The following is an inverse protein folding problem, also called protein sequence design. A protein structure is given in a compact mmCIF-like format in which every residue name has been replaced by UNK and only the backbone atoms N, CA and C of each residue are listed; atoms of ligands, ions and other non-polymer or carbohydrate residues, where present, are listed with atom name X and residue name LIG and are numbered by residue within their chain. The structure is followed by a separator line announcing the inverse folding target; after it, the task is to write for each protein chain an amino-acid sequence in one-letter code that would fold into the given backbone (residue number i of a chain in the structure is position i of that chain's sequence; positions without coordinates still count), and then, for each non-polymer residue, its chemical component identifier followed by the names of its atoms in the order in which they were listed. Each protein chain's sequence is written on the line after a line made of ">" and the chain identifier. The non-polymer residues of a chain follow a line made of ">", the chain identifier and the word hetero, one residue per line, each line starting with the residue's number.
data_IF_959999564380
#
_entry.id   IF_959999564380
#
_cell.length_a   1.000
_cell.length_b   1.000
_cell.length_c   1.000
_cell.angle_alpha   90.00
_cell.angle_beta   90.00
_cell.angle_gamma   90.00
#
_symmetry.space_group_name_H-M   'P 1'
#
loop_
_entity.id
_entity.type
_entity.pdbx_description
1 polymer ?
#
# COMPACT_ATOMS: atom_id res chain seq x y z
N UNK A 1 -22.28 -1.13 -25.68
CA UNK A 1 -21.77 -0.21 -24.12
C UNK A 1 -20.88 -0.38 -24.05
N UNK A 2 -19.66 0.26 -24.10
CA UNK A 2 -18.43 -0.05 -23.69
C UNK A 2 -17.86 0.62 -22.60
N UNK A 3 -16.72 0.60 -21.95
CA UNK A 3 -16.14 0.54 -20.22
C UNK A 3 -16.28 2.13 -20.57
N UNK A 4 -15.58 3.11 -21.42
CA UNK A 4 -15.79 4.25 -21.25
C UNK A 4 -17.10 4.78 -20.94
N UNK A 5 -18.09 4.43 -21.21
CA UNK A 5 -19.49 4.52 -20.69
C UNK A 5 -19.89 4.14 -19.37
N UNK A 6 -19.72 2.97 -19.62
CA UNK A 6 -19.96 1.89 -18.23
C UNK A 6 -19.35 2.42 -16.70
N UNK A 7 -18.25 2.44 -17.40
CA UNK A 7 -17.18 2.57 -15.72
C UNK A 7 -16.84 1.11 -15.63
N UNK A 8 -15.91 0.98 -14.32
CA UNK A 8 -15.66 -0.34 -13.98
C UNK A 8 -16.35 -1.34 -13.10
N UNK A 9 -17.51 -0.42 -12.71
CA UNK A 9 -18.91 -1.15 -11.68
C UNK A 9 -19.29 -2.21 -12.70
N UNK A 10 -19.46 -1.65 -13.86
CA UNK A 10 -19.64 -3.22 -15.36
C UNK A 10 -19.44 -4.04 -15.23
N UNK A 11 -18.12 -4.03 -14.99
CA UNK A 11 -17.03 -5.43 -15.11
C UNK A 11 -16.53 -5.84 -13.79
N UNK A 12 -16.67 -5.27 -12.53
CA UNK A 12 -16.11 -5.28 -11.64
C UNK A 12 -16.90 -6.59 -10.90
N UNK A 13 -16.47 -8.12 -10.25
CA UNK A 13 -17.22 -8.94 -9.91
C UNK A 13 -18.49 -9.45 -11.14
N UNK A 14 -18.78 -9.05 -11.96
CA UNK A 14 -19.45 -9.07 -13.51
C UNK A 14 -18.67 -10.05 -14.49
N UNK A 15 -19.82 -11.11 -14.94
CA UNK A 15 -19.78 -11.69 -16.24
C UNK A 15 -19.98 -11.13 -17.40
N UNK A 16 -18.82 -10.89 -18.23
CA UNK A 16 -19.28 -9.70 -19.44
C UNK A 16 -19.14 -10.57 -21.08
N UNK A 17 -19.63 -10.75 -22.12
CA UNK A 17 -18.85 -11.24 -23.56
C UNK A 17 -18.33 -10.11 -24.01
N UNK A 18 -17.12 -10.52 -24.50
CA UNK A 18 -16.27 -9.09 -25.40
C UNK A 18 -15.96 -10.36 -26.93
N UNK A 19 -16.17 -9.02 -28.11
CA UNK A 19 -15.29 -9.71 -28.96
C UNK A 19 -14.29 -10.13 -29.20
N UNK A 20 -13.76 -11.42 -30.05
CA UNK A 20 -12.68 -12.39 -29.64
C UNK A 20 -12.00 -11.91 -31.24
N UNK A 21 -10.97 -10.63 -30.69
CA UNK A 21 -10.36 -10.16 -31.95
C UNK A 21 -8.73 -11.00 -31.72
N UNK A 22 -8.39 -10.71 -32.98
CA UNK A 22 -7.00 -11.45 -33.42
C UNK A 22 -6.33 -11.03 -32.76
N UNK A 23 -5.76 -10.11 -31.42
CA UNK A 23 -4.89 -9.88 -30.56
C UNK A 23 -5.24 -10.84 -29.48
N UNK A 24 -6.41 -10.89 -29.34
CA UNK A 24 -6.72 -12.15 -28.40
C UNK A 24 -6.92 -13.53 -28.55
N UNK A 25 -6.59 -13.91 -30.10
CA UNK A 25 -6.46 -15.89 -30.53
C UNK A 25 -5.73 -16.03 -29.72
N UNK A 26 -4.52 -16.00 -29.26
CA UNK A 26 -3.50 -16.44 -28.55
C UNK A 26 -3.47 -16.65 -27.42
N UNK A 27 -4.21 -16.03 -26.72
CA UNK A 27 -4.76 -16.13 -25.37
C UNK A 27 -6.01 -17.51 -25.03
N UNK A 28 -6.48 -17.31 -26.37
CA UNK A 28 -7.65 -18.59 -26.14
C UNK A 28 -7.27 -19.88 -27.04
N UNK A 29 -6.17 -19.79 -27.62
CA UNK A 29 -5.91 -20.86 -28.19
C UNK A 29 -6.01 -22.45 -28.11
N UNK A 30 -5.88 -22.62 -26.49
CA UNK A 30 -5.83 -23.93 -25.61
C UNK A 30 -7.23 -24.21 -25.08
N UNK A 31 -8.28 -23.40 -25.32
CA UNK A 31 -10.04 -23.55 -24.83
C UNK A 31 -10.63 -23.98 -26.29
N UNK A 32 -11.57 -24.40 -25.26
CA UNK A 32 -12.55 -25.42 -26.30
C UNK A 32 -13.49 -24.74 -27.32
N UNK A 33 -13.15 -24.93 -28.46
CA UNK A 33 -14.14 -24.41 -29.61
C UNK A 33 -13.36 -22.88 -30.07
N UNK A 34 -11.89 -22.63 -29.72
CA UNK A 34 -11.36 -21.61 -29.99
C UNK A 34 -11.07 -21.30 -31.60
N UNK A 35 -11.27 -21.99 -32.48
CA UNK A 35 -11.69 -22.26 -34.11
C UNK A 35 -12.84 -21.50 -34.51
N UNK A 36 -13.92 -21.64 -33.70
CA UNK A 36 -15.20 -21.35 -34.23
C UNK A 36 -15.46 -20.27 -33.81
N UNK A 37 -14.73 -20.01 -32.37
CA UNK A 37 -15.63 -18.79 -31.42
C UNK A 37 -15.30 -17.46 -32.15
N UNK A 38 -16.09 -16.31 -32.17
CA UNK A 38 -16.07 -14.89 -32.00
C UNK A 38 -16.48 -13.73 -30.90
N UNK A 39 -16.55 -14.94 -29.86
CA UNK A 39 -16.79 -13.89 -28.32
C UNK A 39 -16.11 -14.59 -27.61
N UNK A 40 -15.84 -13.54 -25.87
CA UNK A 40 -15.37 -14.62 -24.68
C UNK A 40 -15.72 -14.27 -23.45
N UNK A 41 -16.47 -14.96 -22.99
CA UNK A 41 -16.99 -14.53 -21.39
C UNK A 41 -15.84 -14.67 -20.70
N UNK A 42 -15.78 -13.70 -19.46
CA UNK A 42 -15.03 -13.22 -18.93
C UNK A 42 -15.57 -13.06 -17.66
N UNK A 43 -14.77 -12.23 -16.60
CA UNK A 43 -15.28 -12.27 -14.86
C UNK A 43 -14.58 -11.89 -14.43
N UNK A 44 -14.62 -10.19 -14.43
CA UNK A 44 -14.01 -8.87 -13.77
C UNK A 44 -13.92 -8.88 -12.27
N UNK A 45 -12.44 -8.77 -11.87
CA UNK A 45 -12.05 -8.98 -11.07
C UNK A 45 -10.83 -7.45 -10.87
N UNK A 46 -10.12 -6.79 -9.54
CA UNK A 46 -9.27 -5.56 -9.55
C UNK A 46 -8.07 -6.63 -8.97
N UNK A 47 -6.91 -6.59 -9.97
CA UNK A 47 -5.62 -6.56 -9.51
C UNK A 47 -4.97 -5.00 -8.99
N UNK A 48 -5.04 -4.76 -7.76
CA UNK A 48 -4.16 -3.46 -7.52
C UNK A 48 -3.18 -3.03 -8.10
N UNK A 49 -2.33 -4.35 -8.61
CA UNK A 49 -0.90 -3.92 -9.40
C UNK A 49 -1.45 -3.55 -10.44
N UNK A 50 -2.15 -4.13 -11.44
CA UNK A 50 -2.30 -4.06 -12.93
C UNK A 50 -3.51 -3.41 -13.14
N UNK A 51 -4.46 -3.23 -12.56
CA UNK A 51 -6.17 -2.41 -12.69
C UNK A 51 -6.80 -3.52 -13.12
N UNK A 52 -8.17 -2.90 -13.34
CA UNK A 52 -9.17 -4.06 -13.52
C UNK A 52 -8.91 -5.16 -14.59
N UNK A 53 -9.16 -6.23 -14.45
CA UNK A 53 -8.70 -7.55 -14.97
C UNK A 53 -10.08 -8.15 -15.51
N UNK A 54 -9.72 -8.70 -16.71
CA UNK A 54 -11.20 -9.93 -16.64
C UNK A 54 -10.22 -11.31 -16.62
N UNK A 55 -10.74 -11.92 -15.94
CA UNK A 55 -10.25 -13.73 -16.22
C UNK A 55 -11.23 -14.19 -17.27
N UNK A 56 -10.20 -14.80 -18.23
CA UNK A 56 -11.20 -15.80 -19.28
C UNK A 56 -11.65 -17.02 -19.02
N UNK A 57 -12.84 -16.91 -19.06
CA UNK A 57 -13.94 -18.54 -18.24
C UNK A 57 -13.44 -18.85 -19.42
N UNK A 58 -14.53 -19.08 -20.33
CA UNK A 58 -14.78 -19.97 -22.12
C UNK A 58 -14.64 -18.77 -23.39
N UNK A 59 -14.40 -19.14 -24.32
CA UNK A 59 -14.80 -18.82 -25.72
C UNK A 59 -16.43 -19.16 -26.06
N UNK A 60 -16.96 -18.31 -26.91
CA UNK A 60 -17.64 -18.67 -27.50
C UNK A 60 -18.68 -18.19 -28.93
N UNK A 61 -19.87 -18.41 -29.44
CA UNK A 61 -20.61 -17.76 -30.58
C UNK A 61 -21.38 -16.90 -30.13
N UNK A 62 -21.45 -15.82 -30.53
CA UNK A 62 -22.49 -14.38 -30.57
C UNK A 62 -23.18 -15.03 -31.94
N UNK A 63 -24.39 -15.10 -32.13
CA UNK A 63 -25.23 -14.92 -33.40
C UNK A 63 -26.53 -14.20 -32.94
N UNK A 64 -27.56 -13.99 -33.76
CA UNK A 64 -28.80 -13.29 -33.39
C UNK A 64 -29.59 -14.01 -32.54
N UNK A 65 -29.54 -15.46 -32.08
CA UNK A 65 -29.72 -16.23 -31.38
C UNK A 65 -29.51 -15.89 -29.94
N UNK A 66 -28.94 -15.03 -29.72
CA UNK A 66 -27.55 -15.15 -28.52
C UNK A 66 -26.40 -15.35 -28.73
N UNK A 67 -26.50 -15.91 -26.84
CA UNK A 67 -24.67 -16.63 -26.98
C UNK A 67 -24.67 -18.03 -26.30
N UNK A 68 -23.54 -18.65 -27.37
CA UNK A 68 -23.04 -19.93 -26.99
C UNK A 68 -21.79 -20.54 -26.18
N UNK A 69 -21.68 -20.18 -24.91
CA UNK A 69 -20.46 -20.22 -24.73
C UNK A 69 -20.00 -22.32 -24.57
N UNK A 70 -18.78 -21.91 -25.15
CA UNK A 70 -17.96 -23.57 -24.85
C UNK A 70 -18.20 -23.96 -23.16
N UNK A 71 -17.23 -24.90 -23.11
CA UNK A 71 -16.31 -25.89 -22.18
C UNK A 71 -14.96 -24.39 -21.73
N UNK A 72 -15.12 -24.22 -20.55
CA UNK A 72 -13.50 -23.69 -20.06
C UNK A 72 -12.86 -24.23 -20.34
N UNK A 73 -11.48 -23.72 -19.68
CA UNK A 73 -10.11 -24.92 -19.65
C UNK A 73 -9.37 -24.46 -18.11
N UNK A 74 -9.83 -25.87 -17.84
CA UNK A 74 -9.04 -25.15 -15.80
C UNK A 74 -7.21 -25.84 -16.03
N UNK A 75 -6.88 -26.02 -16.87
CA UNK A 75 -5.34 -26.35 -16.45
C UNK A 75 -4.75 -25.32 -16.62
N UNK A 76 -5.15 -24.12 -17.40
CA UNK A 76 -4.71 -22.88 -17.84
C UNK A 76 -5.63 -21.62 -17.47
N UNK A 77 -4.42 -20.69 -16.85
CA UNK A 77 -5.31 -19.59 -16.54
C UNK A 77 -4.82 -18.24 -17.91
N UNK A 78 -6.06 -17.68 -17.76
CA UNK A 78 -5.66 -16.33 -18.97
C UNK A 78 -6.44 -15.41 -18.78
N UNK A 79 -6.04 -14.33 -18.80
CA UNK A 79 -6.83 -12.74 -18.83
C UNK A 79 -6.52 -11.69 -19.67
N UNK A 80 -7.18 -11.06 -19.83
CA UNK A 80 -7.36 -9.61 -20.85
C UNK A 80 -7.47 -8.27 -19.24
N UNK A 81 -6.20 -7.12 -19.46
CA UNK A 81 -6.44 -6.06 -19.18
C UNK A 81 -7.45 -4.89 -19.67
N UNK A 82 -8.28 -4.31 -18.59
CA UNK A 82 -9.12 -3.58 -19.30
C UNK A 82 -8.77 -2.67 -20.20
N UNK A 83 -7.93 -2.19 -20.36
CA UNK A 83 -7.12 -1.03 -21.61
C UNK A 83 -6.98 -1.81 -22.79
N UNK A 84 -6.57 -3.04 -23.25
CA UNK A 84 -6.93 -3.95 -24.25
C UNK A 84 -8.32 -3.90 -25.30
N UNK A 85 -9.35 -3.62 -24.38
CA UNK A 85 -10.65 -3.55 -24.74
C UNK A 85 -11.45 -2.75 -24.49
N UNK A 86 -11.51 -1.82 -23.96
CA UNK A 86 -11.74 -0.56 -23.28
C UNK A 86 -12.86 0.19 -24.29
N UNK A 87 -12.50 0.29 -25.85
CA UNK A 87 -13.47 0.60 -26.46
C UNK A 87 -14.34 -0.19 -27.32
N UNK A 88 -14.27 -1.53 -26.67
CA UNK A 88 -14.68 -2.64 -27.13
C UNK A 88 -16.52 -2.60 -26.92
N UNK A 89 -17.56 -2.99 -27.91
CA UNK A 89 -18.82 -3.44 -26.89
C UNK A 89 -18.83 -4.74 -26.39
N UNK A 90 -19.44 -4.73 -24.81
CA UNK A 90 -19.52 -6.13 -24.05
C UNK A 90 -21.27 -5.87 -23.84
N UNK A 91 -21.41 -8.03 -23.72
CA UNK A 91 -22.80 -7.72 -23.35
C UNK A 91 -22.74 -8.23 -21.55
N UNK A 92 -23.57 -7.53 -20.93
CA UNK A 92 -23.56 -7.96 -19.46
C UNK A 92 -24.05 -9.49 -19.42
N UNK A 93 -23.97 -10.32 -18.56
CA UNK A 93 -24.46 -11.20 -18.14
C UNK A 93 -24.82 -11.17 -16.45
N UNK A 94 -25.97 -11.32 -16.42
CA UNK A 94 -27.00 -11.43 -14.92
C UNK A 94 -26.46 -12.89 -14.78
N UNK A 95 -26.25 -12.83 -12.96
CA UNK A 95 -25.91 -14.53 -12.49
C UNK A 95 -26.78 -14.11 -11.22
N UNK A 96 -27.85 -13.38 -11.16
CA UNK A 96 -28.21 -13.53 -9.72
C UNK A 96 -29.01 -14.90 -9.27
N UNK A 97 -29.47 -16.49 -10.37
CA UNK A 97 -29.45 -17.22 -9.78
C UNK A 97 -28.47 -18.13 -9.83
N UNK A 98 -26.91 -17.68 -10.12
CA UNK A 98 -25.57 -18.50 -9.42
C UNK A 98 -25.48 -19.44 -10.54
N UNK A 99 -26.15 -19.38 -11.82
CA UNK A 99 -25.55 -20.90 -12.37
C UNK A 99 -23.85 -20.59 -13.00
N UNK A 100 -23.69 -19.73 -13.50
CA UNK A 100 -22.03 -19.59 -14.02
C UNK A 100 -21.59 -19.56 -12.71
N UNK A 101 -21.25 -18.76 -11.53
CA UNK A 101 -20.61 -18.55 -10.68
C UNK A 101 -20.48 -20.53 -10.11
N UNK A 102 -21.39 -21.15 -10.30
CA UNK A 102 -21.69 -22.55 -10.11
C UNK A 102 -20.73 -23.44 -10.91
N UNK A 103 -20.84 -22.61 -12.40
CA UNK A 103 -20.08 -23.44 -13.32
C UNK A 103 -18.85 -22.76 -13.19
N UNK A 104 -18.07 -22.00 -13.02
CA UNK A 104 -16.83 -21.32 -13.09
C UNK A 104 -16.39 -21.34 -11.62
N UNK A 105 -16.95 -22.07 -10.42
CA UNK A 105 -16.34 -21.73 -9.43
C UNK A 105 -15.11 -21.96 -8.80
N UNK A 106 -14.01 -23.23 -9.45
CA UNK A 106 -13.08 -23.42 -9.05
C UNK A 106 -12.05 -22.11 -9.52
N UNK A 107 -12.29 -21.43 -11.05
CA UNK A 107 -11.67 -20.31 -11.37
C UNK A 107 -11.84 -19.00 -10.23
N UNK A 108 -13.05 -18.89 -10.13
CA UNK A 108 -13.48 -17.42 -9.40
C UNK A 108 -13.13 -17.76 -7.78
N UNK A 109 -12.60 -19.11 -7.72
CA UNK A 109 -12.17 -19.07 -6.24
C UNK A 109 -10.75 -18.82 -5.95
N UNK A 110 -9.82 -19.21 -7.21
CA UNK A 110 -8.82 -18.31 -6.92
C UNK A 110 -8.30 -16.84 -7.33
N UNK A 111 -9.29 -16.49 -7.78
CA UNK A 111 -9.62 -14.62 -7.71
C UNK A 111 -9.27 -14.01 -6.21
N UNK A 112 -10.14 -15.00 -5.07
CA UNK A 112 -9.82 -14.64 -3.77
C UNK A 112 -8.62 -14.18 -3.24
N UNK A 113 -7.44 -14.37 -3.78
CA UNK A 113 -6.14 -13.88 -3.85
C UNK A 113 -5.92 -12.30 -4.04
N UNK A 114 -6.75 -11.74 -4.76
CA UNK A 114 -6.73 -10.66 -5.28
C UNK A 114 -7.81 -9.54 -4.50
N UNK A 115 -8.38 -10.55 -3.54
CA UNK A 115 -9.15 -9.06 -2.57
C UNK A 115 -9.08 -8.51 -1.99
N UNK A 116 -9.25 -7.01 -2.37
CA UNK A 116 -8.75 -5.98 -1.29
C UNK A 116 -9.39 -6.15 -0.23
N UNK A 117 -8.99 -4.93 0.87
CA UNK A 117 -9.77 -4.84 2.37
C UNK A 117 -11.05 -4.33 2.51
N UNK A 118 -11.77 -4.22 3.26
CA UNK A 118 -13.12 -3.98 3.31
C UNK A 118 -13.03 -2.27 2.91
N UNK A 119 -12.00 -2.28 3.54
CA UNK A 119 -11.88 -0.36 3.60
C UNK A 119 -11.55 0.05 1.87
N UNK A 120 -10.53 -0.71 1.26
CA UNK A 120 -10.38 -0.43 -0.04
C UNK A 120 -12.48 -0.83 -0.94
N UNK A 121 -12.43 -1.40 -0.79
CA UNK A 121 -13.87 -1.87 -1.66
C UNK A 121 -15.06 -0.94 -1.41
N UNK A 122 -14.59 -0.67 -0.13
CA UNK A 122 -15.94 0.76 0.28
C UNK A 122 -15.76 1.99 -0.87
N UNK A 123 -14.15 2.04 -0.93
CA UNK A 123 -13.81 3.43 -1.97
C UNK A 123 -14.49 3.14 -2.96
N UNK A 124 -14.19 2.07 -3.38
CA UNK A 124 -14.78 1.96 -4.72
C UNK A 124 -16.64 1.63 -5.26
N UNK A 125 -17.02 1.77 -4.08
CA UNK A 125 -18.70 2.42 -4.17
C UNK A 125 -18.91 4.07 -3.96
N UNK A 126 -17.77 4.90 -3.88
CA UNK A 126 -17.95 6.45 -3.84
C UNK A 126 -17.52 6.71 -5.35
N UNK A 127 -18.21 6.88 -6.10
CA UNK A 127 -18.76 7.41 -7.06
C UNK A 127 -17.78 9.19 -7.42
N UNK A 128 -18.31 9.79 -6.17
CA UNK A 128 -17.09 11.05 -5.90
C UNK A 128 -15.88 10.91 -6.27
N UNK A 129 -15.15 9.94 -6.69
CA UNK A 129 -13.87 10.06 -6.83
C UNK A 129 -13.43 9.41 -7.99
N UNK A 130 -14.82 8.88 -8.53
CA UNK A 130 -14.08 8.66 -10.08
C UNK A 130 -13.47 9.40 -11.32
N UNK A 131 -13.82 11.35 -11.04
CA UNK A 131 -13.15 11.75 -11.88
C UNK A 131 -11.73 12.39 -11.40
N UNK A 132 -11.57 11.57 -10.25
CA UNK A 132 -9.82 11.26 -9.64
C UNK A 132 -8.97 10.11 -10.19
N UNK A 133 -9.89 8.69 -10.31
CA UNK A 133 -9.33 7.30 -10.79
C UNK A 133 -8.75 7.36 -11.70
N UNK A 134 -7.88 6.86 -11.55
CA UNK A 134 -7.25 6.23 -13.31
C UNK A 134 -8.03 5.80 -13.79
N UNK A 135 -7.96 5.48 -15.56
CA UNK A 135 -8.83 4.82 -16.15
C UNK A 135 -9.00 3.91 -16.24
N UNK A 136 -7.58 2.73 -16.07
CA UNK A 136 -7.69 1.62 -15.85
C UNK A 136 -7.19 0.80 -14.33
N UNK A 137 -6.71 1.69 -13.60
CA UNK A 137 -6.05 1.07 -12.34
C UNK A 137 -7.08 1.77 -11.20
N UNK A 138 -8.06 1.16 -11.24
CA UNK A 138 -9.49 1.35 -10.01
C UNK A 138 -8.92 2.10 -8.89
N UNK A 139 -8.11 1.79 -7.84
CA UNK A 139 -7.60 2.38 -6.82
C UNK A 139 -6.52 3.26 -6.67
N UNK A 140 -6.07 3.84 -7.84
CA UNK A 140 -4.91 4.67 -8.03
C UNK A 140 -6.09 6.15 -8.37
N UNK A 141 -5.73 7.10 -7.60
CA UNK A 141 -6.33 8.36 -7.66
C UNK A 141 -5.23 9.33 -7.70
N UNK A 142 -5.57 10.42 -8.40
CA UNK A 142 -4.89 11.65 -8.45
C UNK A 142 -5.10 12.43 -7.55
N UNK A 143 -4.09 12.69 -6.58
CA UNK A 143 -4.31 13.47 -5.37
C UNK A 143 -3.20 14.74 -5.40
N UNK A 144 -3.97 16.30 -5.30
CA UNK A 144 -2.95 17.38 -5.34
C UNK A 144 -2.01 17.04 -3.92
N UNK A 145 -0.62 17.44 -3.98
CA UNK A 145 0.33 17.49 -2.91
C UNK A 145 0.13 19.02 -2.85
N UNK A 146 -0.45 19.72 -1.35
CA UNK A 146 0.09 21.25 -1.03
C UNK A 146 1.06 21.53 0.02
N UNK A 147 1.78 22.31 -0.09
CA UNK A 147 2.35 22.92 0.84
C UNK A 147 2.83 24.40 0.78
N UNK A 148 2.78 25.20 2.01
CA UNK A 148 3.49 26.29 1.88
C UNK A 148 4.77 26.72 1.61
N UNK A 149 4.91 27.93 0.47
CA UNK A 149 5.64 28.05 -0.52
C UNK A 149 5.94 27.14 -1.89
N UNK A 150 5.26 26.01 -1.96
CA UNK A 150 5.27 25.07 -2.92
C UNK A 150 3.87 25.79 -4.09
N UNK A 151 4.16 25.09 -5.52
CA UNK A 151 3.14 24.98 -6.03
C UNK A 151 1.92 23.61 -5.81
N UNK A 152 0.62 23.50 -5.89
CA UNK A 152 0.21 22.46 -6.23
C UNK A 152 0.72 21.52 -7.18
N UNK A 153 0.55 19.99 -6.58
CA UNK A 153 1.37 18.98 -7.53
C UNK A 153 0.53 17.75 -7.32
N UNK A 154 0.11 17.35 -8.69
CA UNK A 154 -0.44 16.16 -9.04
C UNK A 154 0.21 14.81 -8.88
N UNK A 155 0.00 14.24 -7.58
CA UNK A 155 0.61 12.95 -7.79
C UNK A 155 -0.49 11.28 -7.28
N UNK A 156 0.23 10.71 -8.33
CA UNK A 156 -1.00 9.11 -8.33
C UNK A 156 -0.42 8.92 -7.03
N UNK A 157 -1.58 8.44 -6.50
CA UNK A 157 -1.97 7.45 -5.21
C UNK A 157 -2.51 6.38 -5.07
N UNK A 158 -1.72 5.24 -4.39
CA UNK A 158 -2.86 3.84 -4.57
C UNK A 158 -3.82 4.26 -3.20
N UNK A 159 -5.10 3.66 -2.94
CA UNK A 159 -5.93 4.07 -2.02
C UNK A 159 -5.33 2.62 -0.98
N UNK A 160 -5.00 2.56 -0.33
CA UNK A 160 -4.34 1.24 0.80
C UNK A 160 -5.10 1.86 2.17
N UNK A 161 -6.47 2.48 2.02
CA UNK A 161 -7.44 2.29 3.26
C UNK A 161 -8.29 3.46 3.40
N UNK A 162 -8.80 3.47 4.86
CA UNK A 162 -10.05 4.54 4.86
C UNK A 162 -9.82 4.96 6.20
N UNK A 163 -9.80 5.94 6.73
CA UNK A 163 -9.73 6.29 7.91
C UNK A 163 -11.00 7.42 8.23
N UNK A 164 -11.33 7.15 9.33
CA UNK A 164 -12.79 8.03 10.20
C UNK A 164 -13.50 9.13 9.03
N UNK A 165 -12.22 10.25 8.82
CA UNK A 165 -12.39 11.58 7.97
C UNK A 165 -11.56 11.57 7.07
N UNK A 166 -10.47 10.92 5.92
CA UNK A 166 -9.61 10.67 5.70
C UNK A 166 -9.15 9.54 4.77
N UNK A 167 -8.52 9.58 3.75
CA UNK A 167 -8.17 7.95 2.76
C UNK A 167 -6.70 7.89 3.22
N UNK A 168 -6.39 7.02 3.16
CA UNK A 168 -5.00 6.70 3.10
C UNK A 168 -4.32 6.14 1.95
N UNK A 169 -3.68 6.36 1.59
CA UNK A 169 -2.44 5.79 0.01
C UNK A 169 -1.59 6.17 0.07
N UNK A 170 -1.08 5.25 -0.84
CA UNK A 170 0.85 5.36 -1.16
C UNK A 170 0.82 5.48 -2.35
N UNK A 171 2.52 6.30 -2.17
CA UNK A 171 2.77 7.37 -4.00
C UNK A 171 3.18 6.35 -4.69
N UNK A 172 2.78 6.37 -6.26
CA UNK A 172 3.06 5.99 -6.63
C UNK A 172 4.64 6.63 -7.70
N UNK A 173 4.48 7.99 -7.87
CA UNK A 173 5.58 8.10 -8.42
C UNK A 173 5.99 9.56 -7.39
N UNK A 174 7.07 9.70 -8.05
CA UNK A 174 7.91 10.90 -7.06
C UNK A 174 7.83 12.61 -7.32
N UNK A 175 7.15 12.88 -6.21
CA UNK A 175 7.11 14.64 -6.24
C UNK A 175 8.19 15.20 -7.28
N UNK A 176 8.01 16.04 -8.24
CA UNK A 176 8.69 17.06 -9.07
C UNK A 176 9.43 17.82 -8.06
N UNK A 177 8.50 18.50 -6.86
CA UNK A 177 9.19 19.55 -5.87
C UNK A 177 9.63 18.61 -4.93
N UNK A 178 10.11 19.37 -3.76
CA UNK A 178 10.50 19.10 -2.32
C UNK A 178 8.95 19.08 -1.42
N UNK A 179 8.37 17.97 -1.51
CA UNK A 179 7.17 18.18 -0.17
C UNK A 179 7.18 17.27 1.07
N UNK A 180 9.03 17.02 1.20
CA UNK A 180 9.14 16.10 2.11
C UNK A 180 8.55 14.46 2.65
N UNK A 181 7.83 14.06 1.14
CA UNK A 181 7.49 12.98 0.90
C UNK A 181 8.00 12.41 -0.20
N UNK A 182 8.26 10.94 -0.34
CA UNK A 182 8.78 10.20 -1.69
C UNK A 182 8.05 9.22 -2.15
N UNK A 183 8.05 8.48 -3.13
CA UNK A 183 7.44 7.63 -4.12
C UNK A 183 7.22 6.62 -2.77
N UNK A 184 6.39 5.21 -3.15
CA UNK A 184 6.03 4.72 -2.06
C UNK A 184 6.06 4.32 -0.42
N UNK A 185 5.86 5.86 -0.38
CA UNK A 185 5.49 6.63 1.43
C UNK A 185 3.88 6.53 1.28
N UNK A 186 3.73 6.31 2.31
CA UNK A 186 2.21 6.54 2.53
C UNK A 186 1.64 7.85 3.13
N UNK A 187 0.57 8.28 2.79
CA UNK A 187 0.00 9.58 2.73
C UNK A 187 -1.79 9.83 3.17
N UNK A 188 -1.97 10.50 3.98
CA UNK A 188 -3.18 10.84 4.25
C UNK A 188 -3.76 11.88 3.29
N UNK A 189 -4.95 11.72 2.62
CA UNK A 189 -5.73 12.83 1.84
C UNK A 189 -7.09 12.91 2.14
N UNK A 190 -7.74 14.01 1.62
CA UNK A 190 -8.95 14.33 2.21
C UNK A 190 -9.54 15.01 0.44
N UNK A 191 -10.89 14.62 0.55
CA UNK A 191 -11.70 15.47 -0.73
C UNK A 191 -12.47 16.23 -0.56
N UNK A 192 -12.42 17.13 -1.22
CA UNK A 192 -12.67 18.45 -1.93
C UNK A 192 -13.86 19.19 -3.33
N UNK A 193 -14.81 19.53 -2.82
CA UNK A 193 -15.67 20.34 -3.49
C UNK A 193 -15.42 21.55 -4.24
N UNK A 194 -15.09 21.41 -5.17
CA UNK A 194 -14.10 23.31 -5.85
C UNK A 194 -15.57 23.83 -5.93
N UNK A 195 -15.36 25.57 -5.92
CA UNK A 195 -16.22 26.27 -6.33
C UNK A 195 -16.82 25.48 -7.69
N UNK A 196 -16.14 25.19 -8.58
CA UNK A 196 -17.05 24.46 -9.86
C UNK A 196 -17.92 23.66 -10.07
N UNK A 197 -17.80 22.75 -8.64
CA UNK A 197 -19.07 21.58 -8.02
C UNK A 197 -17.77 20.34 -9.07
N UNK A 198 -16.52 20.50 -9.10
CA UNK A 198 -15.50 19.56 -9.55
C UNK A 198 -15.23 18.95 -7.56
N UNK A 199 -15.10 17.73 -7.53
CA UNK A 199 -14.33 16.84 -7.07
C UNK A 199 -13.15 16.85 -7.04
N UNK A 200 -11.85 17.59 -6.24
CA UNK A 200 -10.57 17.36 -6.25
C UNK A 200 -10.13 16.16 -4.90
N UNK A 201 -9.07 15.21 -4.81
CA UNK A 201 -8.34 15.00 -3.56
C UNK A 201 -7.16 15.85 -3.60
N UNK A 202 -6.49 16.16 -2.39
CA UNK A 202 -6.10 16.57 -1.98
C UNK A 202 -5.11 16.42 -0.67
N UNK A 203 -3.73 16.41 -0.18
CA UNK A 203 -3.30 16.08 0.90
C UNK A 203 -2.59 17.27 1.14
N UNK A 204 -2.79 17.61 2.34
CA UNK A 204 -1.89 19.19 3.20
C UNK A 204 -0.47 18.30 3.54
N UNK A 205 0.03 18.98 2.91
CA UNK A 205 1.58 18.10 3.39
C UNK A 205 2.61 19.75 4.15
N UNK A 206 1.38 20.27 4.70
CA UNK A 206 2.42 20.95 5.92
C UNK A 206 1.98 20.47 7.09
N UNK A 207 3.08 19.99 7.78
CA UNK A 207 2.59 20.32 9.47
C UNK A 207 1.56 20.91 10.19
N UNK A 208 0.96 20.33 10.66
CA UNK A 208 -0.28 21.17 11.61
C UNK A 208 0.06 22.02 12.11
N UNK A 209 1.43 21.60 12.78
CA UNK A 209 1.87 23.14 13.44
C UNK A 209 3.22 23.07 13.39
N UNK A 210 3.80 24.37 13.56
CA UNK A 210 5.45 24.47 12.81
C UNK A 210 6.54 24.49 13.81
N UNK A 211 6.68 23.19 13.06
CA UNK A 211 8.01 22.80 14.17
C UNK A 211 9.13 23.16 13.34
N UNK A 212 10.24 23.63 14.46
CA UNK A 212 11.21 23.84 14.20
C UNK A 212 12.44 23.30 14.91
N UNK A 213 14.04 22.81 14.39
CA UNK A 213 15.26 21.99 14.92
C UNK A 213 14.60 22.79 15.94
N UNK A 214 14.71 24.03 16.80
CA UNK A 214 14.80 24.35 17.79
C UNK A 214 13.68 23.77 18.96
N UNK A 215 12.73 23.32 18.59
CA UNK A 215 11.29 23.04 19.06
C UNK A 215 12.24 21.21 19.53
N UNK A 216 12.54 20.92 18.81
CA UNK A 216 12.83 19.52 18.99
C UNK A 216 14.19 18.95 19.37
N UNK A 217 14.97 20.51 19.68
CA UNK A 217 16.09 19.85 19.87
C UNK A 217 16.34 19.26 21.62
N UNK A 218 16.03 19.48 22.24
CA UNK A 218 15.74 18.90 23.80
C UNK A 218 14.82 17.62 24.22
N UNK A 219 14.11 17.62 23.05
CA UNK A 219 12.93 16.54 22.90
C UNK A 219 12.01 17.25 23.58
N UNK A 220 11.69 17.89 25.14
CA UNK A 220 10.18 18.83 25.33
C UNK A 220 9.22 18.08 24.92
N UNK A 221 9.08 18.95 23.85
CA UNK A 221 7.89 19.03 22.77
C UNK A 221 7.56 17.58 22.45
N UNK A 222 8.04 16.57 22.29
CA UNK A 222 7.44 15.09 21.99
C UNK A 222 7.07 14.98 23.30
N UNK A 223 7.76 15.16 24.55
CA UNK A 223 7.24 14.78 25.78
C UNK A 223 6.02 15.15 26.54
N UNK A 224 6.01 16.32 26.12
CA UNK A 224 4.55 17.26 25.88
C UNK A 224 3.17 16.77 25.37
N UNK A 225 3.85 16.18 24.14
CA UNK A 225 2.55 15.62 23.06
C UNK A 225 2.04 14.10 23.33
N UNK A 226 3.06 13.51 24.35
CA UNK A 226 2.76 11.75 24.47
C UNK A 226 2.43 12.01 26.50
N UNK A 227 2.39 13.15 26.94
CA UNK A 227 1.44 13.62 28.02
C UNK A 227 0.36 13.75 27.93
N UNK A 228 -0.09 15.04 26.50
CA UNK A 228 -1.51 15.53 26.33
C UNK A 228 -2.01 14.18 25.52
N UNK A 229 -1.54 13.05 24.87
CA UNK A 229 -2.13 12.31 24.55
C UNK A 229 -2.66 10.87 25.60
N UNK A 230 -1.44 10.81 26.95
CA UNK A 230 -1.62 10.18 27.82
C UNK A 230 -2.88 10.50 28.76
N UNK A 231 -3.16 12.03 28.87
CA UNK A 231 -3.95 11.91 29.40
C UNK A 231 -5.44 12.11 28.75
N UNK A 232 -5.36 12.39 27.36
CA UNK A 232 -6.47 12.41 26.38
C UNK A 232 -6.33 11.66 25.38
N UNK A 233 -6.78 10.26 25.08
CA UNK A 233 -6.58 9.19 24.15
C UNK A 233 -6.88 9.85 22.60
N UNK A 234 -7.23 10.78 22.20
CA UNK A 234 -7.94 11.62 20.83
C UNK A 234 -7.23 11.06 19.65
N UNK A 235 -7.75 10.80 18.40
CA UNK A 235 -6.88 11.07 17.46
C UNK A 235 -5.72 12.14 17.14
N UNK A 236 -6.63 13.39 17.66
CA UNK A 236 -5.91 14.54 16.94
C UNK A 236 -4.49 14.87 17.84
N UNK A 237 -4.08 14.20 19.16
CA UNK A 237 -3.43 14.05 20.04
C UNK A 237 -2.72 12.94 19.56
N UNK A 238 -3.07 11.73 19.05
CA UNK A 238 -1.84 11.37 18.06
C UNK A 238 -1.09 11.32 17.22
N UNK A 239 -2.26 11.89 16.38
CA UNK A 239 -1.60 12.61 14.91
C UNK A 239 -0.38 13.95 15.33
N UNK A 240 -0.81 14.77 16.28
CA UNK A 240 0.23 15.42 17.15
C UNK A 240 1.69 14.71 17.32
N UNK A 241 1.31 13.71 17.72
CA UNK A 241 2.69 13.01 18.19
C UNK A 241 3.55 12.39 17.30
N UNK A 242 2.80 11.97 15.99
CA UNK A 242 3.45 11.33 14.82
C UNK A 242 4.52 12.33 14.45
N UNK A 243 3.27 13.43 13.70
CA UNK A 243 3.80 14.76 13.63
C UNK A 243 5.38 14.76 13.90
N UNK A 244 5.82 15.35 15.37
CA UNK A 244 6.76 15.53 15.84
C UNK A 244 7.51 14.47 15.89
N UNK A 245 7.14 13.06 16.58
CA UNK A 245 8.25 11.80 16.24
C UNK A 245 8.97 12.02 14.67
N UNK A 246 8.04 11.95 13.74
CA UNK A 246 8.72 11.97 12.19
C UNK A 246 10.27 12.82 12.13
N UNK A 247 9.47 14.01 12.72
CA UNK A 247 11.09 15.08 12.14
C UNK A 247 11.86 14.97 13.81
N UNK A 248 11.53 14.35 14.71
CA UNK A 248 12.60 14.03 16.19
C UNK A 248 13.91 13.46 15.81
N UNK A 249 14.77 13.31 16.42
CA UNK A 249 16.01 12.75 16.88
C UNK A 249 15.43 11.93 17.80
N UNK A 250 15.51 10.77 17.69
CA UNK A 250 15.34 9.81 19.29
C UNK A 250 16.25 8.22 19.20
N UNK A 251 16.39 8.24 20.37
CA UNK A 251 17.24 7.43 21.06
C UNK A 251 16.52 5.98 21.17
N UNK A 252 16.29 5.35 20.40
CA UNK A 252 16.53 3.53 20.24
C UNK A 252 17.07 2.31 21.25
N UNK A 253 16.63 2.05 22.46
CA UNK A 253 18.32 0.88 22.95
C UNK A 253 18.40 -0.20 21.67
N UNK A 254 19.50 -0.90 21.44
CA UNK A 254 19.95 -1.27 20.74
C UNK A 254 20.83 -2.77 21.01
N UNK A 255 20.80 -3.38 21.00
CA UNK A 255 22.00 -4.96 21.13
C UNK A 255 22.04 -4.85 19.58
N UNK A 256 24.17 -4.63 19.61
CA UNK A 256 24.62 -4.99 18.72
C UNK A 256 24.88 -6.36 18.89
N UNK A 257 24.78 -6.83 17.78
CA UNK A 257 25.28 -8.46 17.31
C UNK A 257 26.68 -8.04 16.22
N UNK A 258 27.63 -8.11 16.86
CA UNK A 258 29.35 -8.19 16.42
C UNK A 258 29.06 -9.08 15.24
N UNK A 259 30.11 -9.28 14.18
CA UNK A 259 30.81 -9.92 13.30
C UNK A 259 31.67 -11.24 14.48
N UNK A 260 31.48 -11.88 13.98
CA UNK A 260 32.60 -13.34 14.23
C UNK A 260 33.78 -12.70 14.48
N UNK A 261 34.70 -11.91 13.59
CA UNK A 261 35.89 -11.84 13.95
C UNK A 261 36.12 -10.48 15.09
N UNK A 262 35.01 -9.69 15.02
CA UNK A 262 35.18 -8.53 16.19
C UNK A 262 34.68 -8.93 17.53
N UNK A 263 33.82 -9.81 17.76
CA UNK A 263 33.41 -11.24 18.52
C UNK A 263 34.44 -11.46 19.85
N UNK A 264 35.36 -12.14 18.08
CA UNK A 264 36.77 -12.71 18.94
C UNK A 264 37.37 -11.59 19.87
N UNK A 265 37.80 -9.96 19.07
CA UNK A 265 38.57 -9.23 19.40
C UNK A 265 38.29 -9.54 20.98
N UNK A 266 37.04 -9.26 21.12
CA UNK A 266 36.86 -8.85 22.13
C UNK A 266 36.55 -10.01 23.95
N UNK A 267 36.17 -10.73 23.18
CA UNK A 267 36.73 -12.43 24.29
C UNK A 267 38.25 -12.32 23.92
N UNK A 268 38.98 -11.86 23.02
CA UNK A 268 40.54 -12.33 23.73
C UNK A 268 40.26 -10.80 24.71
N UNK A 269 40.36 -9.85 24.52
CA UNK A 269 40.36 -9.21 26.04
C UNK A 269 39.64 -9.01 27.02
N UNK A 270 38.60 -9.53 27.18
CA UNK A 270 37.81 -10.24 28.43
C UNK A 270 38.60 -11.55 28.80
N UNK A 271 39.33 -11.95 28.00
CA UNK A 271 39.97 -13.14 28.59
C UNK A 271 41.28 -12.58 29.41
N UNK A 272 42.01 -11.80 28.71
CA UNK A 272 43.18 -11.48 29.21
C UNK A 272 42.92 -10.63 30.42
N UNK A 273 41.63 -9.71 30.64
CA UNK A 273 41.12 -9.13 31.70
C UNK A 273 41.11 -10.33 33.13
N UNK A 274 40.50 -10.95 32.23
CA UNK A 274 40.16 -12.40 33.70
C UNK A 274 41.69 -13.17 33.87
N UNK A 275 42.97 -13.55 33.18
CA UNK A 275 43.77 -14.06 33.80
C UNK A 275 45.31 -13.08 33.55
N UNK A 276 44.94 -11.87 33.66
CA UNK A 276 45.63 -10.82 34.77
C UNK A 276 45.48 -10.44 35.48
N UNK A 277 45.23 -10.96 37.23
CA UNK A 277 45.00 -9.97 38.03
C UNK A 277 45.23 -8.50 39.00
N UNK A 278 46.16 -8.51 37.84
CA UNK A 278 46.35 -6.54 38.18
C UNK A 278 45.60 -6.13 37.46
N UNK A 279 44.71 -6.91 36.39
CA UNK A 279 44.26 -5.97 35.09
C UNK A 279 42.91 -5.25 35.83
N UNK A 280 42.67 -4.14 35.43
CA UNK A 280 41.02 -3.07 35.79
C UNK A 280 40.33 -2.79 34.55
N UNK A 281 39.40 -3.64 34.19
CA UNK A 281 38.48 -3.36 33.17
C UNK A 281 37.94 -1.91 33.08
N UNK A 282 37.96 -1.54 34.20
CA UNK A 282 37.88 0.38 34.22
C UNK A 282 38.92 0.79 32.82
N UNK A 283 40.11 0.51 32.95
CA UNK A 283 40.69 0.86 31.55
C UNK A 283 40.48 0.75 30.00
N UNK A 284 39.41 -0.15 30.06
CA UNK A 284 38.24 -0.14 28.37
C UNK A 284 37.46 1.25 28.69
N UNK A 285 37.37 2.04 29.75
CA UNK A 285 36.42 2.69 29.88
C UNK A 285 36.70 3.66 28.75
N UNK A 286 35.73 4.57 27.98
CA UNK A 286 36.29 5.38 26.92
C UNK A 286 37.26 5.69 26.09
N UNK A 287 37.90 4.36 25.85
CA UNK A 287 38.59 3.12 24.57
C UNK A 287 37.75 3.79 23.24
N UNK A 288 37.75 4.24 22.14
CA UNK A 288 36.80 4.08 20.93
C UNK A 288 37.45 2.70 20.41
N UNK A 289 36.04 1.68 20.00
CA UNK A 289 36.37 0.48 19.11
C UNK A 289 35.73 0.74 17.89
N UNK A 290 36.77 0.58 17.21
CA UNK A 290 35.90 0.17 15.57
C UNK A 290 36.22 -0.98 15.00
N UNK A 291 34.84 -1.41 14.74
CA UNK A 291 34.37 -2.42 14.17
C UNK A 291 35.06 -2.77 12.97
N UNK A 292 35.65 -3.87 12.31
CA UNK A 292 36.00 -4.42 11.03
C UNK A 292 34.42 -5.33 9.84
N UNK A 293 34.12 -6.30 10.95
CA UNK A 293 32.91 -6.82 10.08
C UNK A 293 31.70 -6.11 10.44
N UNK A 294 30.61 -6.45 9.46
CA UNK A 294 29.24 -5.89 9.66
C UNK A 294 28.23 -6.12 10.64
N UNK A 295 28.16 -4.65 11.76
CA UNK A 295 27.19 -4.98 13.15
C UNK A 295 26.57 -4.55 12.27
N UNK A 296 25.27 -5.60 13.02
CA UNK A 296 24.20 -5.40 12.95
C UNK A 296 23.14 -4.86 14.41
N UNK A 297 22.11 -3.59 14.88
CA UNK A 297 21.36 -3.01 15.76
C UNK A 297 20.55 -3.64 15.50
N UNK A 298 20.23 -4.60 16.74
CA UNK A 298 18.48 -5.15 16.98
C UNK A 298 18.11 -4.32 18.17
N UNK A 299 17.15 -3.34 17.54
CA UNK A 299 16.51 -2.75 18.79
C UNK A 299 15.47 -3.63 19.74
N UNK A 300 16.08 -2.75 21.10
CA UNK A 300 15.06 -3.89 21.99
C UNK A 300 13.57 -3.85 22.41
N UNK A 301 13.19 -4.85 22.27
CA UNK A 301 11.75 -4.90 22.75
C UNK A 301 11.26 -5.05 24.08
N UNK A 302 11.05 -4.12 24.25
CA UNK A 302 10.12 -4.22 26.11
C UNK A 302 8.56 -5.22 25.91
N UNK A 303 8.72 -6.16 27.25
CA UNK A 303 7.64 -6.71 27.39
C UNK A 303 7.22 -6.51 28.90
N UNK A 304 5.90 -6.40 28.80
CA UNK A 304 5.01 -6.32 29.59
C UNK A 304 3.81 -6.94 29.80
N UNK A 305 3.53 -8.43 30.15
CA UNK A 305 2.75 -9.09 30.29
C UNK A 305 2.58 -9.85 29.18
N UNK A 306 1.69 -9.97 28.24
CA UNK A 306 1.46 -9.96 27.01
C UNK A 306 1.72 -8.66 26.11
N UNK A 307 2.04 -7.62 26.08
CA UNK A 307 2.14 -6.98 25.49
C UNK A 307 3.57 -6.55 24.94
N UNK A 308 3.69 -6.15 24.05
CA UNK A 308 5.52 -5.73 23.50
C UNK A 308 5.34 -4.24 23.24
N UNK A 309 6.71 -3.47 23.41
CA UNK A 309 6.67 -2.33 23.43
C UNK A 309 8.20 -1.82 22.55
N UNK A 310 7.92 -1.23 21.53
CA UNK A 310 9.27 -0.91 20.79
C UNK A 310 9.76 0.89 21.73
N UNK A 311 10.44 0.88 22.50
CA UNK A 311 10.84 1.59 23.26
C UNK A 311 11.67 3.21 22.40
N UNK A 312 11.01 4.25 22.61
CA UNK A 312 11.90 5.37 21.89
C UNK A 312 12.17 6.74 23.05
N UNK A 313 13.25 6.81 23.53
CA UNK A 313 13.65 8.51 24.00
C UNK A 313 14.12 9.46 24.01
N UNK A 314 13.27 10.33 24.15
CA UNK A 314 13.82 12.02 23.82
C UNK A 314 15.18 12.24 23.94
N UNK A 315 15.77 11.79 25.22
CA UNK A 315 16.85 12.27 26.04
C UNK A 315 17.85 10.89 26.06
N UNK A 316 19.05 10.99 26.10
CA UNK A 316 20.03 10.28 26.76
C UNK A 316 19.99 9.68 28.09
N UNK A 317 19.59 10.81 28.98
CA UNK A 317 19.57 10.75 30.46
C UNK A 317 17.99 9.76 30.67
N UNK A 318 17.03 10.06 30.38
CA UNK A 318 16.02 9.21 30.24
C UNK A 318 16.15 7.59 29.74
N UNK A 319 16.29 7.74 29.30
CA UNK A 319 17.43 6.23 28.76
C UNK A 319 18.10 5.39 29.83
N UNK A 320 18.64 6.29 30.89
CA UNK A 320 19.48 5.55 31.34
C UNK A 320 20.53 5.76 31.43
N UNK A 321 21.36 6.70 30.40
CA UNK A 321 22.68 7.36 30.52
C UNK A 321 23.32 8.00 31.15
#
# INVERSE_FOLDING_TARGET
>A
MNYKNAGFRAFYHHFTAIPLKEMLKTSVKDFSGADKANCILTYGYIDQQCGLTMEILAVGEESKNGFRFYDGNDTIRSFIRIGAVAEDEFSFFDDEDGTLAKRYADKLEMLHHYDASEEVEKTREMSFLDGSRHEYFVDDVLVYLMKDGLKPEGCWTRITGLGDHWIMGTLLNEPDQNFGYHKGETIAFFVQETDEKKVICYSDMNPSQKITAANLEDGSMLEEAVTAFNNERTEPHLIDILEILRDSYVWIPCNAVLSDEDQKYWNDIAQKVTDDLDADPAELIGKEFKTVGATRMIPDILQNGEQFFFPIFTTTEAMGG
#
